data_IF_347572817852
#
_entry.id   IF_347572817852
#
_cell.length_a   1.000
_cell.length_b   1.000
_cell.length_c   1.000
_cell.angle_alpha   90.00
_cell.angle_beta   90.00
_cell.angle_gamma   90.00
#
_symmetry.space_group_name_H-M   'P 1'
#
loop_
_entity.id
_entity.type
_entity.pdbx_description
1 polymer ?
#
# COMPACT_ATOMS: atom_id res chain seq x y z
N UNK A 1 55.88 -22.38 66.02
CA UNK A 1 55.19 -22.25 64.56
C UNK A 1 56.03 -21.47 63.80
N UNK A 2 56.09 -21.91 62.81
CA UNK A 2 57.10 -20.93 61.31
C UNK A 2 55.81 -20.01 60.91
N UNK A 3 55.84 -18.45 61.11
CA UNK A 3 55.18 -17.64 60.51
C UNK A 3 55.08 -17.57 58.88
N UNK A 4 53.99 -17.33 58.26
CA UNK A 4 53.61 -17.17 56.93
C UNK A 4 53.89 -15.49 56.57
N UNK A 5 55.14 -15.57 55.35
CA UNK A 5 55.86 -14.52 55.10
C UNK A 5 55.68 -14.03 53.67
N UNK A 6 55.82 -12.98 53.23
CA UNK A 6 55.92 -13.14 51.92
C UNK A 6 57.58 -13.48 51.00
N UNK A 7 57.26 -13.88 49.78
CA UNK A 7 58.23 -14.60 49.19
C UNK A 7 59.83 -13.59 49.18
N UNK A 8 61.23 -14.26 49.20
CA UNK A 8 61.76 -13.11 49.43
C UNK A 8 62.21 -11.89 47.83
N UNK A 9 61.14 -12.09 47.40
CA UNK A 9 61.26 -11.50 45.85
C UNK A 9 60.58 -10.48 45.98
N UNK A 10 59.09 -10.51 46.69
CA UNK A 10 57.37 -9.70 46.64
C UNK A 10 56.66 -10.59 46.31
N UNK A 11 55.55 -10.56 45.79
CA UNK A 11 54.28 -10.51 44.89
C UNK A 11 54.49 -9.80 43.88
N UNK A 12 54.43 -10.22 42.36
CA UNK A 12 53.84 -9.60 41.62
C UNK A 12 52.71 -8.47 41.75
N UNK A 13 53.01 -7.61 40.76
CA UNK A 13 52.45 -6.45 40.62
C UNK A 13 51.09 -6.34 39.92
N UNK A 14 50.09 -6.61 40.95
CA UNK A 14 48.84 -6.66 40.31
C UNK A 14 47.90 -5.45 39.49
N UNK A 15 47.32 -5.43 38.67
CA UNK A 15 46.92 -4.20 37.66
C UNK A 15 45.76 -3.73 38.53
N UNK A 16 45.69 -2.74 39.23
CA UNK A 16 44.50 -2.04 39.75
C UNK A 16 43.61 -1.06 38.92
N UNK A 17 44.27 -0.73 37.73
CA UNK A 17 43.56 0.27 36.79
C UNK A 17 43.13 -0.10 35.62
N UNK A 18 42.01 0.81 35.97
CA UNK A 18 41.05 0.35 34.50
C UNK A 18 41.40 0.19 32.90
N UNK A 19 41.40 -1.35 32.96
CA UNK A 19 41.83 -1.76 31.88
C UNK A 19 40.79 -1.88 30.73
N UNK A 20 40.09 -0.52 29.90
CA UNK A 20 39.25 -0.40 28.63
C UNK A 20 39.24 0.15 27.53
N UNK A 21 40.26 -0.62 26.79
CA UNK A 21 40.31 0.06 25.32
C UNK A 21 39.29 0.43 24.43
N UNK A 22 39.26 1.48 24.04
CA UNK A 22 38.29 2.30 23.27
C UNK A 22 38.80 1.20 22.03
N UNK A 23 37.73 0.09 21.45
CA UNK A 23 37.29 -0.20 20.26
C UNK A 23 36.94 0.14 19.33
N UNK A 24 37.38 0.16 18.31
CA UNK A 24 36.10 0.71 16.80
C UNK A 24 36.98 1.83 16.23
N UNK A 25 36.29 1.84 14.70
CA UNK A 25 36.52 2.47 13.96
C UNK A 25 36.36 4.54 14.31
N UNK A 26 36.98 5.43 14.08
CA UNK A 26 36.39 6.84 14.33
C UNK A 26 34.70 7.28 13.84
N UNK A 27 34.15 7.72 14.57
CA UNK A 27 32.76 7.76 13.99
C UNK A 27 32.46 7.81 12.63
N UNK A 28 33.33 8.95 12.04
CA UNK A 28 33.02 9.06 10.52
C UNK A 28 33.10 8.55 9.75
N UNK A 29 33.98 7.17 9.88
CA UNK A 29 33.73 6.08 8.79
C UNK A 29 32.93 5.28 8.95
N UNK A 30 32.10 5.42 10.11
CA UNK A 30 30.11 5.07 10.36
C UNK A 30 29.83 5.54 9.36
N UNK A 31 29.79 6.82 9.71
CA UNK A 31 28.74 7.83 8.70
C UNK A 31 29.09 7.54 7.27
N UNK A 32 30.56 7.71 7.28
CA UNK A 32 30.91 7.10 5.34
C UNK A 32 30.05 6.09 5.10
N UNK A 33 29.89 4.78 5.58
CA UNK A 33 29.20 3.68 5.78
C UNK A 33 28.32 3.74 5.30
N UNK A 34 27.57 4.13 6.19
CA UNK A 34 25.98 4.51 6.22
C UNK A 34 25.54 5.35 5.08
N UNK A 35 25.99 6.18 4.57
CA UNK A 35 25.77 6.99 3.27
C UNK A 35 25.96 6.43 2.14
N UNK A 36 26.83 5.60 1.88
CA UNK A 36 27.06 4.71 1.22
C UNK A 36 26.05 3.45 0.47
N UNK A 37 25.70 3.12 1.61
CA UNK A 37 25.01 2.25 1.91
C UNK A 37 23.48 2.45 1.26
N UNK A 38 22.97 3.55 2.20
CA UNK A 38 21.64 4.17 1.59
C UNK A 38 21.89 4.86 0.35
N UNK A 39 22.64 5.58 -0.02
CA UNK A 39 23.60 6.12 -1.81
C UNK A 39 22.70 4.41 -2.93
N UNK A 40 23.52 3.41 -2.60
CA UNK A 40 22.87 2.49 -3.27
C UNK A 40 21.75 1.74 -3.32
N UNK A 41 21.42 1.97 -1.78
CA UNK A 41 19.81 1.15 -1.86
C UNK A 41 18.58 2.59 -2.88
N UNK A 42 19.18 3.66 -2.54
CA UNK A 42 18.45 4.84 -3.33
C UNK A 42 18.28 4.41 -5.37
N UNK A 43 19.45 4.03 -5.29
CA UNK A 43 19.77 3.54 -6.88
C UNK A 43 19.18 2.63 -7.44
N UNK A 44 18.95 1.39 -6.31
CA UNK A 44 18.16 0.55 -6.71
C UNK A 44 16.84 0.70 -6.65
N UNK A 45 16.63 1.00 -5.86
CA UNK A 45 15.23 1.51 -5.99
C UNK A 45 14.64 2.32 -7.17
N UNK A 46 15.09 3.26 -7.63
CA UNK A 46 14.89 3.89 -8.52
C UNK A 46 14.70 3.04 -9.73
N UNK A 47 15.48 2.33 -9.94
CA UNK A 47 15.55 1.18 -11.18
C UNK A 47 13.88 0.61 -10.97
N UNK A 48 13.55 0.01 -10.03
CA UNK A 48 12.43 -0.54 -9.22
C UNK A 48 11.14 0.33 -9.25
N UNK A 49 10.94 1.64 -9.42
CA UNK A 49 9.93 2.31 -9.68
C UNK A 49 9.60 2.43 -10.94
N UNK A 50 10.73 2.75 -11.69
CA UNK A 50 10.69 3.13 -13.21
C UNK A 50 9.87 1.41 -13.89
N UNK A 51 10.53 0.29 -13.48
CA UNK A 51 10.19 -0.77 -13.28
C UNK A 51 8.08 -1.16 -13.06
N UNK A 52 7.96 -0.53 -12.20
CA UNK A 52 6.74 -0.33 -11.86
C UNK A 52 6.18 0.71 -12.57
N UNK A 53 6.16 1.38 -12.49
CA UNK A 53 5.52 2.27 -13.39
C UNK A 53 5.45 1.92 -15.02
N UNK A 54 6.50 1.44 -15.67
CA UNK A 54 5.75 0.67 -16.96
C UNK A 54 4.68 -0.44 -16.76
N UNK A 55 4.93 -1.25 -15.97
CA UNK A 55 4.12 -2.44 -15.83
C UNK A 55 2.75 -1.66 -15.61
N UNK A 56 2.15 -0.23 -14.52
CA UNK A 56 1.14 0.26 -14.65
C UNK A 56 0.95 0.63 -15.62
N UNK A 57 1.52 1.29 -16.44
CA UNK A 57 1.43 1.56 -17.50
C UNK A 57 0.77 0.78 -18.70
N UNK A 58 1.46 -0.58 -18.44
CA UNK A 58 0.92 -1.47 -19.30
C UNK A 58 -0.38 -2.05 -18.80
N UNK A 59 -0.93 -2.26 -17.67
CA UNK A 59 -1.74 -2.50 -16.73
C UNK A 59 -3.19 -1.56 -16.92
N UNK A 60 -2.84 -0.17 -17.51
CA UNK A 60 -3.56 0.93 -17.71
C UNK A 60 -4.12 1.17 -19.10
N UNK A 61 -3.22 0.46 -19.84
CA UNK A 61 -3.71 0.60 -21.62
C UNK A 61 -4.27 -0.71 -21.72
N UNK A 62 -4.39 -1.93 -21.06
CA UNK A 62 -5.09 -2.96 -21.08
C UNK A 62 -6.91 -2.52 -20.51
N UNK A 63 -6.65 -1.76 -19.75
CA UNK A 63 -8.07 -1.46 -19.36
C UNK A 63 -8.52 -0.33 -19.92
N UNK A 64 -8.02 0.74 -20.59
CA UNK A 64 -8.36 1.52 -21.58
C UNK A 64 -9.03 1.04 -22.64
N UNK A 65 -8.20 -0.19 -22.82
CA UNK A 65 -8.84 -1.22 -24.51
C UNK A 65 -10.18 -1.72 -24.65
N UNK A 66 -10.48 -2.13 -23.02
CA UNK A 66 -11.11 -2.56 -22.67
C UNK A 66 -12.37 -2.10 -22.15
N UNK A 67 -12.33 -0.66 -21.70
CA UNK A 67 -12.87 -0.38 -20.67
C UNK A 67 -14.60 0.16 -21.76
N UNK A 68 -14.30 0.33 -23.37
CA UNK A 68 -15.25 0.83 -23.73
C UNK A 68 -16.52 -0.94 -24.36
N UNK A 69 -15.15 -1.73 -24.13
CA UNK A 69 -16.38 -2.75 -24.67
C UNK A 69 -17.22 -3.17 -23.05
N UNK A 70 -16.74 -2.81 -22.10
CA UNK A 70 -17.35 -3.34 -20.49
C UNK A 70 -18.66 -2.08 -20.17
N UNK A 71 -18.37 -0.64 -20.84
CA UNK A 71 -18.92 0.33 -20.70
C UNK A 71 -20.18 -0.14 -21.71
N UNK A 72 -20.29 -0.08 -22.76
CA UNK A 72 -21.04 -0.70 -23.62
C UNK A 72 -22.28 -1.67 -23.16
N UNK A 73 -21.84 -2.98 -22.77
CA UNK A 73 -22.42 -4.09 -21.93
C UNK A 73 -23.18 -3.01 -20.92
N UNK A 74 -22.72 -2.41 -19.50
CA UNK A 74 -23.16 -1.50 -18.43
C UNK A 74 -24.29 -0.96 -19.03
N UNK A 75 -23.74 0.04 -20.19
CA UNK A 75 -24.92 1.04 -20.49
C UNK A 75 -26.61 0.11 -21.08
N UNK A 76 -25.98 -1.31 -22.04
CA UNK A 76 -27.44 -1.85 -22.31
C UNK A 76 -28.12 -1.95 -21.55
N UNK A 77 -26.99 -2.74 -19.95
CA UNK A 77 -28.06 -3.10 -19.38
C UNK A 77 -28.64 -2.52 -18.35
N UNK A 78 -28.63 -1.08 -18.55
CA UNK A 78 -29.16 0.11 -17.49
C UNK A 78 -29.69 0.28 -18.36
N UNK A 79 -29.98 0.65 -19.38
CA UNK A 79 -31.25 0.70 -20.48
C UNK A 79 -32.44 0.00 -20.04
N UNK A 80 -31.97 -1.81 -20.05
CA UNK A 80 -33.17 -2.64 -19.73
C UNK A 80 -33.45 -2.05 -18.63
N UNK A 81 -32.89 -2.33 -17.55
CA UNK A 81 -33.72 -2.14 -16.54
C UNK A 81 -34.46 -0.94 -15.73
N UNK A 82 -34.02 -0.29 -16.21
CA UNK A 82 -34.53 1.62 -17.01
C UNK A 82 -36.09 1.35 -17.39
N UNK A 83 -35.95 0.75 -18.50
CA UNK A 83 -37.70 0.74 -19.29
C UNK A 83 -38.06 0.04 -18.13
N UNK A 84 -37.75 -1.26 -17.66
CA UNK A 84 -38.34 -2.42 -17.20
C UNK A 84 -39.23 -1.69 -15.83
N UNK A 85 -38.60 -1.10 -15.26
CA UNK A 85 -38.55 -0.42 -14.23
C UNK A 85 -40.01 0.58 -14.34
N UNK A 86 -39.36 1.71 -15.29
CA UNK A 86 -40.84 2.40 -16.06
C UNK A 86 -42.14 1.41 -16.15
N UNK A 87 -42.08 0.70 -16.85
CA UNK A 87 -43.42 -0.55 -17.29
C UNK A 87 -44.07 -0.81 -16.00
N UNK A 88 -43.06 -1.22 -15.17
CA UNK A 88 -43.34 -1.57 -13.47
C UNK A 88 -44.31 -0.24 -12.68
N UNK A 89 -43.65 0.54 -12.86
CA UNK A 89 -44.08 2.07 -12.20
C UNK A 89 -45.22 2.45 -12.58
N UNK A 90 -45.83 2.44 -14.21
CA UNK A 90 -46.33 2.52 -14.75
C UNK A 90 -47.86 1.79 -14.69
N UNK A 91 -47.72 0.49 -14.16
CA UNK A 91 -48.83 -0.82 -14.38
C UNK A 91 -49.26 -0.94 -12.66
N UNK A 92 -47.96 -0.69 -11.34
CA UNK A 92 -48.47 -0.25 -10.35
C UNK A 92 -49.24 1.37 -9.71
N UNK A 93 -48.68 2.39 -10.57
CA UNK A 93 -49.08 3.89 -10.02
C UNK A 93 -49.84 4.61 -11.06
N UNK A 94 -50.04 3.92 -12.39
CA UNK A 94 -50.55 4.65 -13.50
C UNK A 94 -50.22 5.46 -14.11
N UNK A 95 -48.73 6.06 -13.98
CA UNK A 95 -48.51 7.21 -14.32
C UNK A 95 -46.70 7.33 -14.20
N UNK A 96 -46.23 7.63 -14.80
CA UNK A 96 -44.68 7.73 -15.54
C UNK A 96 -44.13 9.29 -14.40
N UNK A 97 -43.70 8.71 -13.14
CA UNK A 97 -43.10 10.18 -12.76
C UNK A 97 -41.41 10.71 -12.73
N UNK A 98 -41.66 12.05 -13.83
CA UNK A 98 -40.64 12.80 -13.88
C UNK A 98 -40.20 13.36 -12.48
N UNK A 99 -39.10 13.15 -12.13
CA UNK A 99 -37.95 13.75 -10.94
C UNK A 99 -37.57 14.58 -10.85
N UNK A 100 -36.80 14.92 -12.09
CA UNK A 100 -36.14 16.17 -12.57
C UNK A 100 -36.57 16.88 -13.75
N UNK A 101 -36.96 18.30 -13.53
CA UNK A 101 -37.17 18.83 -14.17
C UNK A 101 -36.33 18.90 -15.94
N UNK A 102 -34.64 18.88 -15.89
CA UNK A 102 -33.90 18.75 -16.69
C UNK A 102 -34.34 17.34 -17.54
N UNK A 103 -34.31 17.77 -19.27
CA UNK A 103 -34.20 16.50 -19.82
C UNK A 103 -32.77 15.75 -20.37
N UNK A 104 -31.80 15.77 -19.00
CA UNK A 104 -30.67 14.78 -18.95
C UNK A 104 -31.21 13.79 -18.38
N UNK A 105 -30.79 12.58 -19.10
CA UNK A 105 -30.29 11.13 -18.39
C UNK A 105 -30.01 11.10 -17.34
N UNK A 106 -31.03 10.71 -15.97
CA UNK A 106 -29.94 10.39 -14.66
C UNK A 106 -30.33 9.13 -14.37
N UNK A 107 -28.79 8.70 -13.91
CA UNK A 107 -28.88 7.38 -13.54
C UNK A 107 -29.79 7.04 -12.19
N UNK A 108 -31.05 5.97 -11.61
CA UNK A 108 -31.29 6.18 -10.79
C UNK A 108 -30.53 5.61 -9.59
N UNK A 109 -30.32 6.47 -8.60
CA UNK A 109 -29.25 6.34 -7.29
C UNK A 109 -30.12 5.03 -6.39
N UNK A 110 -30.78 4.88 -6.17
CA UNK A 110 -31.68 3.80 -5.74
C UNK A 110 -32.30 2.57 -6.34
N UNK A 111 -32.43 1.15 -6.32
CA UNK A 111 -33.06 0.08 -7.06
C UNK A 111 -33.78 -0.73 -5.79
N UNK A 112 -34.75 -1.20 -5.96
CA UNK A 112 -35.41 -2.10 -4.97
C UNK A 112 -34.90 -3.54 -5.06
N UNK A 113 -34.04 -3.56 -3.92
CA UNK A 113 -33.85 -4.69 -3.33
C UNK A 113 -34.60 -5.87 -3.10
N UNK A 114 -34.81 -6.98 -3.33
CA UNK A 114 -35.79 -7.79 -3.09
C UNK A 114 -36.05 -8.34 -1.34
N UNK A 115 -36.56 -8.30 -0.73
CA UNK A 115 -36.50 -8.68 0.53
C UNK A 115 -36.32 -9.75 1.09
N UNK A 116 -36.17 -11.12 0.45
CA UNK A 116 -35.80 -12.06 0.42
C UNK A 116 -34.55 -12.72 -0.32
N UNK A 117 -33.37 -12.45 -0.18
CA UNK A 117 -31.95 -12.83 -1.23
C UNK A 117 -31.80 -14.23 -0.89
N UNK A 118 -32.19 -14.87 -2.25
CA UNK A 118 -32.24 -16.12 -2.44
C UNK A 118 -30.64 -16.70 -2.05
N UNK A 119 -30.17 -17.41 -1.44
CA UNK A 119 -28.96 -17.48 -0.87
C UNK A 119 -28.19 -18.80 -2.00
#
# INVERSE_FOLDING_TARGET
>A
MPQDMPPTGGYAQVQYKRNVPARGFKPFYYMVGMHAIMAYGFYKYFHGVREQRELAREKMWGRLYLTPLLQAEEDRDQVRRYYADKAREKELLGTEQKVYNSDRFVRPTFVYTPSQVTQ
#
